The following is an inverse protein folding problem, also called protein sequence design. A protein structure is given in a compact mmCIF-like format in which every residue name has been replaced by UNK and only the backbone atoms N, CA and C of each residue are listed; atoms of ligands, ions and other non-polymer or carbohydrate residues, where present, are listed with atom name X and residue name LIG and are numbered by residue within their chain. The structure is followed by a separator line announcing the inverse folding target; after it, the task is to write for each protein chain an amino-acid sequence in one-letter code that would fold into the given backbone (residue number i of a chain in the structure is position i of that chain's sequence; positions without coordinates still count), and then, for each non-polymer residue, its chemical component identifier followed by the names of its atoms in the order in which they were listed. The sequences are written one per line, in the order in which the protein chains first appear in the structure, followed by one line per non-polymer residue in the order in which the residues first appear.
data_IF_162803284869
#
_entry.id   IF_162803284869
#
_cell.length_a   1.000
_cell.length_b   1.000
_cell.length_c   1.000
_cell.angle_alpha   90.00
_cell.angle_beta   90.00
_cell.angle_gamma   90.00
#
_symmetry.space_group_name_H-M   'P 1'
#
loop_
_entity.id
_entity.type
_entity.pdbx_description
1 polymer ?
#
# COMPACT_ATOMS: atom_id res chain seq x y z
N UNK A 1 6.67 -4.29 -16.80
CA UNK A 1 6.21 -4.85 -16.00
C UNK A 1 7.11 -5.14 -14.94
N UNK A 2 6.89 -4.14 -14.32
CA UNK A 2 7.52 -3.81 -13.20
C UNK A 2 6.86 -3.15 -12.27
N UNK A 3 6.45 -3.22 -11.26
CA UNK A 3 5.30 -2.57 -10.54
C UNK A 3 6.12 -2.62 -8.72
N UNK A 4 6.54 -1.33 -8.01
CA UNK A 4 5.62 0.02 -8.55
C UNK A 4 6.72 0.65 -9.91
N UNK A 5 6.19 1.25 -10.79
CA UNK A 5 6.90 1.89 -11.63
C UNK A 5 7.52 3.34 -10.53
N UNK A 6 8.67 2.82 -10.24
CA UNK A 6 9.57 3.68 -9.34
C UNK A 6 10.81 4.75 -10.22
N UNK A 7 10.75 6.07 -10.04
CA UNK A 7 11.36 6.98 -10.56
C UNK A 7 13.01 6.26 -10.54
N UNK A 8 13.79 6.62 -11.43
CA UNK A 8 15.36 6.36 -11.55
C UNK A 8 16.11 6.90 -10.25
N UNK A 9 15.44 7.51 -9.55
CA UNK A 9 15.70 8.47 -8.61
C UNK A 9 15.60 7.53 -7.05
N UNK A 10 15.18 6.56 -7.24
CA UNK A 10 14.35 5.63 -5.80
C UNK A 10 15.53 4.36 -6.31
N UNK A 11 16.00 3.91 -4.60
CA UNK A 11 17.16 3.26 -4.77
C UNK A 11 16.57 1.70 -4.70
N UNK A 12 15.36 1.63 -4.77
CA UNK A 12 14.26 0.73 -4.42
C UNK A 12 14.63 0.13 -5.91
N UNK A 13 14.73 -1.22 -6.29
CA UNK A 13 14.56 -1.38 -7.52
C UNK A 13 12.77 -2.15 -7.41
N UNK A 14 11.53 -2.14 -8.73
CA UNK A 14 10.68 -2.85 -8.53
C UNK A 14 10.91 -4.05 -8.25
N UNK A 15 10.12 -3.89 -6.74
CA UNK A 15 10.11 -5.77 -6.20
C UNK A 15 9.03 -6.60 -6.72
N UNK A 16 8.63 -6.18 -7.73
CA UNK A 16 7.30 -7.11 -8.32
C UNK A 16 6.77 -6.89 -9.60
N UNK A 17 6.37 -8.17 -10.17
CA UNK A 17 6.16 -8.07 -11.85
C UNK A 17 4.81 -9.01 -11.55
N UNK A 18 3.88 -7.73 -11.21
CA UNK A 18 2.61 -7.21 -11.14
C UNK A 18 1.57 -7.28 -12.53
N UNK A 19 1.21 -8.45 -13.41
CA UNK A 19 0.29 -8.12 -14.47
C UNK A 19 -0.99 -9.02 -14.35
N UNK A 20 -2.18 -8.15 -13.99
CA UNK A 20 -3.03 -8.60 -13.81
C UNK A 20 -4.15 -9.22 -15.07
N UNK A 21 -3.36 -8.70 -16.52
CA UNK A 21 -3.83 -9.51 -17.79
C UNK A 21 -3.79 -10.96 -17.56
N UNK A 22 -2.42 -11.24 -17.25
CA UNK A 22 -1.58 -12.45 -17.40
C UNK A 22 -2.15 -13.39 -16.64
N UNK A 23 -2.33 -12.86 -15.13
CA UNK A 23 -2.64 -13.41 -13.82
C UNK A 23 -3.60 -13.80 -13.19
N UNK A 24 -4.26 -13.32 -13.83
CA UNK A 24 -6.04 -13.12 -13.02
C UNK A 24 -7.01 -13.41 -14.47
N UNK A 25 -7.60 -13.99 -14.32
CA UNK A 25 -9.05 -14.84 -15.92
C UNK A 25 -9.61 -13.13 -15.33
N UNK A 26 -10.85 -12.82 -16.63
CA UNK A 26 -11.55 -11.80 -16.89
C UNK A 26 -12.36 -11.23 -15.77
N UNK A 27 -13.35 -12.33 -15.41
CA UNK A 27 -13.78 -12.20 -14.86
C UNK A 27 -13.62 -11.47 -13.42
N UNK A 28 -12.54 -11.86 -12.83
CA UNK A 28 -12.18 -11.98 -11.45
C UNK A 28 -11.02 -10.69 -11.07
N UNK A 29 -10.60 -9.96 -12.69
CA UNK A 29 -9.66 -9.19 -12.92
C UNK A 29 -9.93 -7.72 -12.34
N UNK A 30 -11.52 -7.44 -12.35
CA UNK A 30 -12.20 -6.14 -11.56
C UNK A 30 -11.91 -6.02 -10.30
N UNK A 31 -12.53 -7.12 -9.81
CA UNK A 31 -12.30 -7.53 -8.30
C UNK A 31 -10.39 -6.89 -7.55
N UNK A 32 -9.58 -7.84 -8.00
CA UNK A 32 -8.45 -7.66 -8.28
C UNK A 32 -7.83 -6.23 -7.96
N UNK A 33 -8.07 -5.77 -9.36
CA UNK A 33 -7.66 -3.91 -9.41
C UNK A 33 -8.66 -3.27 -8.77
N UNK A 34 -9.75 -3.36 -8.23
CA UNK A 34 -10.19 -2.70 -7.33
C UNK A 34 -9.73 -3.00 -5.41
N UNK A 35 -9.56 -3.95 -5.43
CA UNK A 35 -8.84 -4.69 -3.96
C UNK A 35 -6.89 -3.98 -4.00
N UNK A 36 -6.10 -4.07 -4.87
CA UNK A 36 -4.94 -3.24 -5.44
C UNK A 36 -5.41 -1.34 -4.94
N UNK A 37 -6.12 -1.03 -5.38
CA UNK A 37 -6.11 0.23 -5.48
C UNK A 37 -6.97 0.73 -3.74
N UNK A 38 -7.39 -0.61 -3.60
CA UNK A 38 -8.32 -0.14 -1.59
C UNK A 38 -7.05 -0.01 -1.13
N UNK A 39 -5.63 -1.31 -0.79
CA UNK A 39 -4.76 -0.83 -0.51
C UNK A 39 -4.05 0.18 -0.60
N UNK A 40 -3.70 0.76 -2.06
CA UNK A 40 -2.99 1.67 -2.27
C UNK A 40 -3.91 3.38 -1.15
N UNK A 41 -4.88 3.19 -1.29
CA UNK A 41 -5.80 4.10 -0.54
C UNK A 41 -5.63 4.02 0.38
N UNK A 42 -5.37 2.71 1.33
CA UNK A 42 -5.11 2.49 2.19
C UNK A 42 -3.65 3.42 2.98
N UNK A 43 -2.86 2.88 2.11
CA UNK A 43 -1.36 3.61 2.34
C UNK A 43 -1.30 4.79 2.11
N UNK A 44 -2.46 5.79 1.41
CA UNK A 44 -2.49 7.03 1.04
C UNK A 44 -2.46 7.40 1.93
N UNK A 45 -4.10 7.13 3.09
CA UNK A 45 -4.97 7.69 4.12
C UNK A 45 -3.59 7.73 5.65
N UNK A 46 -2.54 6.59 5.56
CA UNK A 46 -2.00 6.35 6.35
C UNK A 46 -0.91 7.70 6.23
N UNK A 47 -0.59 8.06 4.98
CA UNK A 47 0.53 8.96 4.83
C UNK A 47 0.20 10.44 4.85
N UNK A 48 -1.01 10.53 4.73
CA UNK A 48 -1.80 11.78 5.04
C UNK A 48 -2.27 12.16 6.61
N UNK A 49 -2.55 10.57 6.94
CA UNK A 49 -2.19 11.06 9.00
C UNK A 49 -1.02 11.54 9.14
N UNK A 50 0.11 11.44 8.64
CA UNK A 50 1.38 11.57 9.04
C UNK A 50 1.59 13.09 8.53
N UNK A 51 0.90 12.88 7.41
CA UNK A 51 1.38 14.81 7.36
C UNK A 51 0.43 15.85 7.89
N UNK A 52 -1.09 15.19 8.25
CA UNK A 52 -1.82 15.71 9.36
C UNK A 52 -0.79 15.87 10.80
N UNK A 53 -0.57 15.12 11.31
CA UNK A 53 0.28 15.06 12.66
C UNK A 53 1.45 15.91 12.55
N UNK A 54 1.97 16.06 11.54
CA UNK A 54 2.90 17.21 10.86
C UNK A 54 2.69 18.40 11.27
N UNK A 55 1.52 18.93 10.21
CA UNK A 55 0.67 19.66 10.57
C UNK A 55 0.63 20.41 12.04
N UNK A 56 0.12 19.86 12.44
CA UNK A 56 -0.23 20.15 13.84
C UNK A 56 1.07 20.16 14.60
N UNK A 57 1.70 19.03 14.30
CA UNK A 57 3.57 19.70 15.83
C UNK A 57 3.77 20.97 15.13
N UNK A 58 3.74 20.95 13.97
CA UNK A 58 4.08 22.41 13.45
C UNK A 58 3.51 23.89 14.16
N UNK A 59 2.04 23.41 14.46
CA UNK A 59 1.63 24.58 15.17
C UNK A 59 1.58 24.17 16.85
N UNK A 60 1.72 23.19 17.56
CA UNK A 60 2.03 23.04 18.77
C UNK A 60 2.74 21.93 19.09
N UNK A 61 4.28 22.33 19.55
CA UNK A 61 5.59 20.90 19.60
C UNK A 61 5.55 20.24 20.95
N UNK A 62 4.17 20.48 21.65
CA UNK A 62 4.10 19.12 22.88
C UNK A 62 3.18 18.09 22.29
N UNK A 63 2.90 18.46 21.15
CA UNK A 63 2.31 17.14 20.22
C UNK A 63 3.27 16.20 19.41
N UNK A 64 4.29 15.92 19.92
CA UNK A 64 5.40 15.40 19.03
C UNK A 64 5.16 13.94 19.11
N UNK A 65 4.04 13.44 20.32
CA UNK A 65 3.97 12.10 20.37
C UNK A 65 2.86 11.43 19.38
N UNK A 66 2.10 12.52 18.87
CA UNK A 66 0.70 11.89 18.18
C UNK A 66 1.71 12.11 16.37
N UNK A 67 2.60 12.49 16.31
CA UNK A 67 3.51 12.70 15.47
C UNK A 67 4.37 11.21 14.95
N UNK A 68 5.27 11.46 15.93
CA UNK A 68 5.58 10.10 16.25
C UNK A 68 4.99 8.52 16.29
N UNK A 69 4.05 8.55 16.42
CA UNK A 69 2.85 7.26 16.39
C UNK A 69 2.55 7.17 15.30
N UNK A 70 1.87 8.63 14.39
CA UNK A 70 1.60 8.67 13.04
C UNK A 70 2.37 7.74 12.05
N UNK A 71 3.72 7.77 12.17
CA UNK A 71 4.75 7.20 11.48
C UNK A 71 5.18 6.11 11.74
N UNK A 72 4.68 5.23 12.96
CA UNK A 72 5.40 4.16 13.53
C UNK A 72 4.08 3.25 12.94
N UNK A 73 2.72 3.95 12.69
CA UNK A 73 1.70 3.19 12.48
C UNK A 73 1.76 3.45 10.33
N UNK A 74 2.13 4.21 10.12
CA UNK A 74 2.13 3.94 8.81
C UNK A 74 3.68 2.83 8.46
N UNK A 75 4.52 3.13 9.20
CA UNK A 75 5.59 2.39 9.14
C UNK A 75 4.95 -0.07 9.31
N UNK A 76 4.57 0.46 10.38
CA UNK A 76 3.97 -1.44 11.15
C UNK A 76 2.47 -1.49 10.06
N UNK A 77 1.86 -1.04 9.78
CA UNK A 77 0.32 -0.91 8.99
C UNK A 77 0.68 -1.31 7.71
N UNK A 78 1.42 -0.08 6.47
CA UNK A 78 2.00 -0.77 5.60
C UNK A 78 2.13 -2.37 4.73
N UNK A 79 3.15 -2.67 5.73
CA UNK A 79 3.72 -4.03 5.20
C UNK A 79 2.95 -5.01 5.90
N UNK A 80 2.56 -4.92 7.22
CA UNK A 80 1.63 -5.94 7.37
C UNK A 80 0.11 -6.12 6.46
N UNK A 81 -0.55 -4.79 6.58
CA UNK A 81 -1.84 -4.92 5.34
C UNK A 81 -1.23 -5.44 3.92
N UNK A 82 -0.33 -5.60 3.09
CA UNK A 82 0.67 -5.88 2.26
C UNK A 82 0.16 -7.74 2.60
N UNK A 83 0.77 -8.41 3.60
CA UNK A 83 1.20 -9.51 4.05
C UNK A 83 -0.26 -10.11 4.31
N UNK A 84 -0.74 -9.53 5.34
CA UNK A 84 -2.17 -10.01 5.83
C UNK A 84 -3.43 -9.68 4.96
N UNK A 85 -3.43 -8.95 3.95
CA UNK A 85 -4.51 -9.03 3.36
C UNK A 85 -4.54 -8.65 2.27
N UNK A 86 -3.48 -8.15 1.40
CA UNK A 86 -3.43 -8.14 -0.31
C UNK A 86 -2.72 -9.57 -0.55
N UNK A 87 -1.70 -9.92 -0.03
CA UNK A 87 -0.98 -11.07 -0.75
C UNK A 87 -1.95 -12.42 -0.61
N UNK A 88 -2.31 -12.94 0.40
CA UNK A 88 -2.98 -13.81 0.55
C UNK A 88 -4.68 -13.42 -0.70
N UNK A 89 -5.30 -12.45 -0.59
CA UNK A 89 -6.24 -12.30 -1.58
C UNK A 89 -5.34 -12.19 -2.97
N UNK A 90 -4.49 -11.86 -3.48
CA UNK A 90 -4.33 -11.94 -4.54
C UNK A 90 -3.76 -13.49 -4.90
N UNK A 91 -2.98 -13.98 -4.03
CA UNK A 91 -2.69 -15.56 -4.44
C UNK A 91 -4.55 -16.18 -4.48
N UNK A 92 -5.17 -16.07 -3.51
CA UNK A 92 -6.68 -16.79 -3.59
C UNK A 92 -7.45 -16.55 -5.39
N UNK A 93 -7.59 -15.42 -5.90
CA UNK A 93 -7.82 -15.12 -7.08
C UNK A 93 -6.78 -15.54 -7.73
N UNK A 94 -5.44 -15.73 -7.81
CA UNK A 94 -4.88 -16.65 -8.74
C UNK A 94 -4.96 -18.07 -9.15
N UNK A 95 -5.49 -18.65 -7.60
CA UNK A 95 -5.61 -20.45 -7.33
C UNK A 95 -7.14 -20.39 -7.83
N UNK A 96 -8.18 -19.56 -7.96
CA UNK A 96 -9.56 -20.19 -8.55
C UNK A 96 -9.37 -19.79 -9.69
N UNK A 97 -8.48 -20.18 -10.61
CA UNK A 97 -8.40 -19.58 -11.81
C UNK A 97 -8.37 -21.13 -12.77
N UNK A 98 -8.71 -22.39 -11.92
CA UNK A 98 -9.18 -23.58 -12.20
C UNK A 98 -10.10 -24.30 -12.35
#
# INVERSE_FOLDING_TARGET
NNWPPLPKFCPVKPCFYQNFEEEIPEDYRRICKRMYYLWMFHCATLFLNVLACLAYFTADSSRGVDFGLSILWFLLFTPVAFVCWYRPVYKAFRSDSS
#
